data_IF_704756789522
#
_entry.id   IF_704756789522
#
_cell.length_a   1.000
_cell.length_b   1.000
_cell.length_c   1.000
_cell.angle_alpha   90.00
_cell.angle_beta   90.00
_cell.angle_gamma   90.00
#
_symmetry.space_group_name_H-M   'P 1'
#
loop_
_entity.id
_entity.type
_entity.pdbx_description
1 polymer ?
#
# COMPACT_ATOMS: atom_id res chain seq x y z
N UNK A 1 -40.58 -3.94 43.09
CA UNK A 1 -40.95 -2.88 42.51
C UNK A 1 -40.74 -3.26 41.43
N UNK A 2 -41.62 -3.27 40.73
CA UNK A 2 -41.93 -3.42 38.82
C UNK A 2 -41.58 -2.12 38.04
N UNK A 3 -41.32 -2.49 36.81
CA UNK A 3 -41.76 -1.06 36.06
C UNK A 3 -39.97 -1.23 35.45
N UNK A 4 -40.00 -0.54 33.70
CA UNK A 4 -40.77 -1.21 32.76
C UNK A 4 -39.28 -0.60 31.42
N UNK A 5 -39.12 -1.39 30.50
CA UNK A 5 -39.21 -1.82 29.10
C UNK A 5 -38.56 -0.70 28.31
N UNK A 6 -38.18 -1.52 27.19
CA UNK A 6 -37.69 -1.01 25.74
C UNK A 6 -36.54 -0.07 25.94
N UNK A 7 -36.23 -0.14 24.36
CA UNK A 7 -36.46 0.03 22.45
C UNK A 7 -35.07 -0.84 22.05
N UNK A 8 -35.75 -1.12 20.87
CA UNK A 8 -34.61 -1.66 20.03
C UNK A 8 -34.21 -0.75 18.97
N UNK A 9 -33.23 -1.21 18.05
CA UNK A 9 -32.58 -0.95 17.06
C UNK A 9 -31.52 -1.75 16.39
N UNK A 10 -32.29 -2.28 15.37
CA UNK A 10 -32.02 -1.94 13.65
C UNK A 10 -30.09 -2.40 13.43
N UNK A 11 -29.84 -3.77 12.82
CA UNK A 11 -29.31 -4.37 11.47
C UNK A 11 -28.29 -3.17 11.14
N UNK A 12 -26.97 -3.47 10.84
CA UNK A 12 -26.65 -3.54 9.08
C UNK A 12 -25.41 -4.32 9.28
N UNK A 13 -25.39 -5.26 8.33
CA UNK A 13 -24.92 -6.19 7.65
C UNK A 13 -23.52 -5.08 6.48
N UNK A 14 -22.85 -4.50 6.96
CA UNK A 14 -22.03 -4.19 5.62
C UNK A 14 -21.05 -4.69 4.86
N UNK A 15 -21.96 -5.48 3.97
CA UNK A 15 -21.01 -6.47 2.65
C UNK A 15 -19.77 -5.49 2.11
N UNK A 16 -18.61 -5.61 2.51
CA UNK A 16 -17.72 -4.96 1.88
C UNK A 16 -17.57 -5.04 0.36
N UNK A 17 -18.30 -4.63 -0.21
CA UNK A 17 -18.63 -4.12 -1.74
C UNK A 17 -17.70 -3.67 -2.15
N UNK A 18 -16.78 -4.04 -2.96
CA UNK A 18 -15.87 -3.94 -3.67
C UNK A 18 -15.32 -2.46 -4.49
N UNK A 19 -14.70 -1.54 -3.06
CA UNK A 19 -14.78 0.18 -3.99
C UNK A 19 -13.82 0.18 -5.35
N UNK A 20 -14.86 0.50 -5.99
CA UNK A 20 -13.93 0.77 -7.38
C UNK A 20 -12.80 2.16 -7.13
N UNK A 21 -12.09 2.44 -7.75
CA UNK A 21 -11.30 3.71 -7.71
C UNK A 21 -12.36 4.82 -7.69
N UNK A 22 -12.94 5.66 -7.00
CA UNK A 22 -13.60 6.79 -6.93
C UNK A 22 -13.46 7.59 -8.17
N UNK A 23 -14.69 7.51 -9.32
CA UNK A 23 -14.46 8.32 -10.33
C UNK A 23 -14.49 9.53 -10.06
N UNK A 24 -13.83 10.76 -10.90
CA UNK A 24 -13.70 12.21 -10.09
C UNK A 24 -15.16 12.92 -10.32
N UNK A 25 -15.57 13.24 -9.26
CA UNK A 25 -17.28 13.51 -8.89
C UNK A 25 -18.04 14.30 -10.14
N UNK A 26 -18.77 14.12 -10.76
CA UNK A 26 -19.66 14.61 -11.76
C UNK A 26 -19.29 13.45 -12.80
N UNK A 27 -18.53 12.73 -13.40
CA UNK A 27 -18.36 12.38 -14.46
C UNK A 27 -18.72 10.79 -14.57
N UNK A 28 -19.76 10.78 -15.43
CA UNK A 28 -20.91 9.47 -15.42
C UNK A 28 -19.75 8.44 -16.52
N UNK A 29 -19.42 7.54 -16.14
CA UNK A 29 -18.29 6.62 -16.41
C UNK A 29 -19.05 5.60 -17.08
N UNK A 30 -20.09 5.23 -16.78
CA UNK A 30 -20.77 4.06 -17.96
C UNK A 30 -20.93 4.30 -19.60
N UNK A 31 -20.32 3.42 -19.62
CA UNK A 31 -19.78 3.77 -21.29
C UNK A 31 -18.51 3.05 -21.52
N UNK A 32 -17.17 3.61 -20.27
CA UNK A 32 -15.89 3.71 -20.53
C UNK A 32 -15.37 2.15 -19.40
N UNK A 33 -14.53 1.49 -20.26
CA UNK A 33 -13.39 0.76 -19.10
C UNK A 33 -12.19 1.38 -18.92
N UNK A 34 -12.38 1.63 -17.48
CA UNK A 34 -10.56 2.03 -17.41
C UNK A 34 -9.47 1.33 -17.55
N UNK A 35 -8.58 1.75 -18.61
CA UNK A 35 -7.81 0.61 -19.43
C UNK A 35 -6.41 1.11 -18.52
N UNK A 36 -5.88 2.10 -17.77
CA UNK A 36 -4.91 3.03 -16.80
C UNK A 36 -5.16 3.54 -15.57
N UNK A 37 -4.90 3.76 -14.80
CA UNK A 37 -4.48 4.54 -13.82
C UNK A 37 -2.98 5.28 -14.16
N UNK A 38 -3.59 6.39 -14.37
CA UNK A 38 -1.86 7.11 -14.94
C UNK A 38 -1.03 7.90 -13.67
N UNK A 39 -2.10 8.32 -12.59
CA UNK A 39 -2.16 8.61 -11.25
C UNK A 39 -2.34 7.55 -10.16
N UNK A 40 -1.01 7.07 -9.33
CA UNK A 40 -1.46 5.81 -8.18
C UNK A 40 -1.25 7.03 -7.10
N UNK A 41 -2.45 6.48 -6.04
CA UNK A 41 -2.03 6.96 -4.54
C UNK A 41 -0.78 6.89 -3.96
N UNK A 42 -0.07 6.92 -2.92
CA UNK A 42 1.10 6.67 -2.81
C UNK A 42 0.18 6.24 -0.72
N UNK A 43 0.76 5.04 -1.09
CA UNK A 43 0.28 3.67 0.08
C UNK A 43 1.54 4.29 1.12
N UNK A 44 1.46 5.14 2.46
CA UNK A 44 2.36 5.06 3.29
C UNK A 44 2.66 3.77 4.26
N UNK A 45 4.06 3.46 4.93
CA UNK A 45 3.68 2.63 5.44
C UNK A 45 4.81 2.86 6.76
N UNK A 46 3.75 3.73 7.80
CA UNK A 46 3.63 4.07 8.85
C UNK A 46 4.62 3.31 10.17
N UNK A 47 5.37 3.70 11.01
CA UNK A 47 5.93 2.99 11.58
C UNK A 47 4.64 2.38 12.93
N UNK A 48 5.18 1.13 13.02
CA UNK A 48 3.90 0.36 13.97
C UNK A 48 2.85 -0.24 13.10
N UNK A 49 2.59 0.35 12.24
CA UNK A 49 1.28 -0.18 10.97
C UNK A 49 1.58 -1.33 10.09
N UNK A 50 1.37 -2.43 9.95
CA UNK A 50 1.24 -3.68 9.07
C UNK A 50 0.27 -3.60 8.12
N UNK A 51 0.88 -3.17 6.75
CA UNK A 51 0.25 -2.90 5.60
C UNK A 51 -0.01 -4.68 4.93
N UNK A 52 -1.13 -4.83 4.27
CA UNK A 52 -0.74 -5.81 3.07
C UNK A 52 -0.80 -5.27 1.83
N UNK A 53 0.19 -5.82 1.44
CA UNK A 53 0.33 -5.30 -0.48
C UNK A 53 0.76 -6.57 -1.37
N UNK A 54 -0.25 -6.22 -2.82
CA UNK A 54 0.72 -7.17 -3.53
C UNK A 54 1.27 -6.79 -4.41
N UNK A 55 2.60 -7.05 -4.75
CA UNK A 55 3.34 -6.41 -6.00
C UNK A 55 3.47 -6.71 -7.39
N UNK A 56 2.92 -5.27 -7.88
CA UNK A 56 2.58 -5.90 -9.18
C UNK A 56 3.18 -5.48 -10.55
N UNK A 57 4.61 -5.59 -10.11
CA UNK A 57 5.66 -5.64 -11.09
C UNK A 57 7.07 -4.83 -10.51
N UNK A 58 8.19 -5.19 -11.54
CA UNK A 58 9.55 -4.80 -11.01
C UNK A 58 9.69 -3.37 -9.84
N UNK A 59 10.44 -3.31 -9.05
CA UNK A 59 10.92 -1.99 -8.22
C UNK A 59 11.82 -1.21 -9.60
N UNK A 60 11.42 -0.36 -9.33
CA UNK A 60 11.48 1.12 -10.34
C UNK A 60 12.15 2.63 -10.01
N UNK A 61 13.06 3.13 -10.11
CA UNK A 61 13.32 4.31 -9.69
C UNK A 61 11.97 5.28 -9.90
N UNK A 62 11.89 6.41 -9.13
CA UNK A 62 11.09 7.26 -8.95
C UNK A 62 11.72 8.61 -10.11
N UNK A 63 11.12 9.54 -10.55
CA UNK A 63 11.36 10.69 -11.26
C UNK A 63 12.90 11.14 -10.32
N UNK A 64 13.46 11.52 -10.66
CA UNK A 64 14.04 12.92 -10.16
C UNK A 64 13.82 14.32 -10.02
N UNK A 65 13.25 14.25 -8.57
CA UNK A 65 13.03 15.83 -8.32
C UNK A 65 14.14 16.15 -7.96
N UNK A 66 14.86 17.49 -8.88
CA UNK A 66 15.85 18.39 -8.27
C UNK A 66 14.88 19.86 -7.41
N UNK A 67 15.19 19.25 -6.39
CA UNK A 67 15.21 20.66 -5.74
C UNK A 67 15.74 21.99 -5.38
N UNK A 68 15.47 23.47 -6.04
CA UNK A 68 16.91 24.41 -6.24
C UNK A 68 17.39 24.36 -5.18
N UNK A 69 19.23 24.02 -4.96
CA UNK A 69 20.04 24.60 -4.26
C UNK A 69 20.62 23.52 -3.36
N UNK A 70 19.99 22.12 -3.32
CA UNK A 70 20.50 21.23 -2.70
C UNK A 70 20.91 19.73 -3.47
N UNK A 71 22.03 18.81 -3.00
CA UNK A 71 22.35 18.05 -3.69
C UNK A 71 21.51 17.33 -4.06
N UNK A 72 21.39 16.45 -5.13
CA UNK A 72 20.45 15.67 -6.14
C UNK A 72 20.67 14.38 -4.42
N UNK A 73 19.56 14.60 -4.44
CA UNK A 73 18.80 13.26 -3.48
C UNK A 73 18.82 11.90 -4.86
N UNK A 74 19.29 10.76 -4.31
CA UNK A 74 18.71 9.48 -5.42
C UNK A 74 17.17 9.59 -5.23
N UNK A 75 17.32 9.39 -6.47
CA UNK A 75 15.83 8.82 -6.90
C UNK A 75 15.00 7.59 -5.95
N UNK A 76 14.23 8.00 -5.30
CA UNK A 76 13.49 6.86 -4.31
C UNK A 76 12.96 5.74 -5.16
N UNK A 77 13.23 4.33 -4.90
CA UNK A 77 12.88 3.00 -5.06
C UNK A 77 11.15 2.68 -5.48
N UNK A 78 10.41 2.46 -6.31
CA UNK A 78 8.23 2.88 -6.11
C UNK A 78 8.61 0.81 -6.61
N UNK A 79 7.20 0.84 -5.84
CA UNK A 79 6.88 -0.68 -6.45
C UNK A 79 5.08 0.38 -6.75
N UNK A 80 4.62 -0.76 -7.78
CA UNK A 80 3.43 -0.52 -7.80
C UNK A 80 2.59 -1.77 -7.20
N UNK A 81 1.63 -1.53 -6.48
CA UNK A 81 1.19 -2.29 -5.43
C UNK A 81 -0.14 -2.46 -5.48
N UNK A 82 -0.89 -3.43 -5.28
CA UNK A 82 -2.59 -3.43 -4.83
C UNK A 82 -2.47 -3.30 -3.11
N UNK A 83 -3.05 -1.86 -2.65
CA UNK A 83 -3.13 -2.66 -0.97
C UNK A 83 -4.31 -3.64 -1.19
N UNK A 84 -3.74 -4.32 -0.23
CA UNK A 84 -5.01 -5.71 0.40
C UNK A 84 -5.87 -5.04 1.24
N UNK A 85 -6.02 -3.78 1.83
CA UNK A 85 -6.93 -3.71 2.41
C UNK A 85 -8.04 -2.82 1.83
N UNK A 86 -7.64 -1.96 0.91
CA UNK A 86 -8.59 -0.87 0.02
C UNK A 86 -9.55 -1.76 -1.30
N UNK A 87 -8.30 -2.90 -1.56
CA UNK A 87 -8.24 -3.65 -3.18
C UNK A 87 -7.68 -2.73 -4.21
N UNK A 88 -7.63 -1.17 -3.53
CA UNK A 88 -6.91 -0.07 -4.37
C UNK A 88 -5.61 -0.05 -5.06
N UNK A 89 -5.09 0.04 -6.16
CA UNK A 89 -3.75 0.11 -6.72
C UNK A 89 -3.37 1.23 -6.29
N UNK A 90 -1.98 1.29 -5.76
CA UNK A 90 -1.32 2.42 -5.17
C UNK A 90 0.11 1.92 -5.37
N UNK A 91 0.84 3.31 -4.92
CA UNK A 91 2.25 3.28 -4.76
C UNK A 91 2.53 2.94 -3.92
N UNK A 92 4.14 2.35 -3.40
CA UNK A 92 4.68 2.46 -2.29
C UNK A 92 6.10 3.02 -2.72
N UNK A 93 6.56 3.97 -1.68
CA UNK A 93 8.28 4.28 -1.68
C UNK A 93 8.88 3.14 -0.91
N UNK A 94 9.83 2.34 -1.73
CA UNK A 94 10.36 1.29 -0.76
C UNK A 94 11.61 1.35 -0.34
N UNK A 95 11.59 1.65 0.96
CA UNK A 95 12.93 2.04 1.72
C UNK A 95 14.08 0.68 1.32
N UNK A 96 15.52 1.41 1.33
CA UNK A 96 16.71 0.75 1.01
C UNK A 96 16.92 -0.73 1.61
N UNK A 97 16.42 -0.95 2.94
CA UNK A 97 16.22 -2.17 3.66
C UNK A 97 15.61 -3.05 3.29
N UNK A 98 14.26 -2.58 2.72
CA UNK A 98 13.18 -3.51 2.29
C UNK A 98 13.57 -3.66 0.67
N UNK A 99 13.84 -2.78 0.24
CA UNK A 99 14.50 -2.94 -1.46
C UNK A 99 15.25 -4.40 -1.15
N UNK A 100 16.34 -4.69 -0.02
CA UNK A 100 17.72 -4.87 -0.43
C UNK A 100 17.08 -6.57 0.32
N UNK A 101 16.32 -6.50 1.31
CA UNK A 101 15.61 -7.44 1.39
C UNK A 101 14.55 -8.80 0.51
N UNK A 102 14.23 -7.85 -0.40
CA UNK A 102 13.15 -8.53 -1.41
C UNK A 102 13.90 -8.85 -2.20
N UNK A 103 15.38 -8.34 -2.84
CA UNK A 103 16.04 -8.87 -3.56
C UNK A 103 17.12 -9.63 -3.22
N UNK A 104 17.13 -9.67 -2.14
CA UNK A 104 18.11 -11.14 -1.24
C UNK A 104 17.05 -12.48 -1.75
N UNK A 105 15.69 -12.33 -0.85
CA UNK A 105 14.79 -13.47 -0.88
C UNK A 105 14.81 -13.92 -2.08
N UNK A 106 14.36 -13.09 -2.89
CA UNK A 106 13.67 -13.02 -4.28
C UNK A 106 14.25 -12.29 -5.57
N UNK A 107 15.44 -13.87 -5.56
CA UNK A 107 16.03 -13.20 -7.55
C UNK A 107 15.27 -12.61 -8.45
N UNK A 108 16.07 -12.33 -9.21
CA UNK A 108 14.94 -11.56 -10.85
C UNK A 108 13.98 -11.64 -10.50
N UNK A 109 13.48 -10.64 -9.62
CA UNK A 109 12.30 -10.04 -9.39
C UNK A 109 10.79 -10.74 -9.07
N UNK A 110 11.46 -12.24 -8.34
CA UNK A 110 10.26 -12.99 -8.44
C UNK A 110 9.26 -12.88 -6.98
N UNK A 111 9.51 -11.83 -6.28
CA UNK A 111 8.81 -10.54 -5.36
C UNK A 111 7.07 -10.49 -6.60
N UNK A 112 7.20 -10.75 -7.68
CA UNK A 112 5.96 -10.08 -8.28
C UNK A 112 5.09 -11.30 -8.67
N UNK A 113 4.25 -10.64 -8.21
CA UNK A 113 2.56 -10.90 -8.08
C UNK A 113 2.58 -11.90 -6.99
N UNK A 114 3.26 -11.38 -5.94
CA UNK A 114 3.37 -12.31 -4.42
C UNK A 114 2.76 -11.60 -3.72
N UNK A 115 2.12 -11.39 -1.95
CA UNK A 115 1.59 -10.45 -1.52
C UNK A 115 2.38 -10.52 -0.36
N UNK A 116 2.47 -9.80 0.40
CA UNK A 116 3.20 -9.50 1.49
C UNK A 116 2.64 -8.61 2.91
N UNK A 117 2.79 -8.97 3.61
CA UNK A 117 2.53 -7.78 5.12
C UNK A 117 3.88 -7.36 5.13
N UNK A 118 4.07 -5.74 5.16
CA UNK A 118 5.36 -5.24 5.58
C UNK A 118 4.94 -4.70 6.74
N UNK A 119 5.41 -4.03 8.05
CA UNK A 119 5.91 -3.41 8.71
C UNK A 119 6.78 -2.46 9.10
N UNK A 120 6.93 -1.19 9.32
CA UNK A 120 7.75 -0.61 9.09
C UNK A 120 7.98 -0.29 11.32
N UNK A 121 9.19 -0.82 11.75
CA UNK A 121 9.58 -1.53 13.03
C UNK A 121 9.74 0.08 13.77
N UNK A 122 10.57 1.41 12.61
CA UNK A 122 10.99 2.20 13.14
C UNK A 122 12.53 1.93 13.29
N UNK A 123 13.17 2.75 13.45
CA UNK A 123 14.27 3.18 14.07
C UNK A 123 14.74 2.37 15.02
N UNK A 124 16.08 1.18 14.98
CA UNK A 124 16.70 0.50 15.82
C UNK A 124 17.69 1.32 16.59
N UNK A 125 17.68 1.42 18.00
CA UNK A 125 18.96 2.65 18.49
C UNK A 125 19.99 1.94 18.19
N UNK A 126 20.47 2.63 17.74
CA UNK A 126 22.06 3.58 16.86
C UNK A 126 22.46 3.08 15.63
N UNK A 127 21.11 3.08 14.71
CA UNK A 127 20.99 3.05 13.13
C UNK A 127 20.31 4.18 12.80
N UNK A 128 21.08 4.15 11.51
CA UNK A 128 20.46 5.51 10.63
C UNK A 128 19.27 4.79 9.95
N UNK A 129 18.97 4.06 9.35
CA UNK A 129 17.58 3.50 8.71
C UNK A 129 16.95 2.56 9.75
N UNK A 130 14.90 2.79 9.29
CA UNK A 130 14.49 1.50 9.77
C UNK A 130 14.44 0.43 9.22
N UNK A 131 14.04 0.13 10.22
CA UNK A 131 13.74 -1.65 10.56
C UNK A 131 12.55 -2.01 9.78
N UNK A 132 12.69 -3.30 9.14
CA UNK A 132 11.26 -3.96 8.55
C UNK A 132 10.92 -4.92 9.11
N UNK A 133 9.38 -5.84 9.26
CA UNK A 133 8.95 -6.99 9.49
C UNK A 133 8.21 -7.35 7.72
N UNK A 134 8.41 -8.01 7.11
CA UNK A 134 8.12 -8.41 5.79
C UNK A 134 7.81 -9.86 6.15
N UNK A 135 6.53 -10.64 5.49
CA UNK A 135 6.20 -11.96 5.75
C UNK A 135 5.40 -11.74 4.65
N UNK A 136 5.97 -12.98 3.43
CA UNK A 136 4.62 -13.51 2.32
C UNK A 136 3.68 -13.87 3.12
N UNK A 137 2.54 -14.13 2.43
CA UNK A 137 1.42 -14.46 2.71
C UNK A 137 0.59 -14.57 1.45
N UNK A 138 -0.60 -16.05 1.88
CA UNK A 138 -1.43 -16.21 0.65
C UNK A 138 -2.78 -16.12 0.85
N UNK A 139 -3.59 -15.95 -0.19
CA UNK A 139 -5.26 -16.23 0.17
C UNK A 139 -5.35 -17.42 0.35
N UNK A 140 -6.03 -17.76 1.34
CA UNK A 140 -6.93 -19.00 1.95
C UNK A 140 -8.22 -19.28 0.45
#
# INVERSE_FOLDING_TARGET
MIMTKNTETTAVATTSEKAAPAAPVGFDASGFKVTKDVVLPILQLPVGVARGVEILGPLFEGKEIKQNGQAAKKPATLANVINLQSGERAQIVVPAVLEANLREAYPQDAYVGKMFLVQNEGKREGKAYNDFKIAEIERE
#
